data_IF_979084912313
#
_entry.id   IF_979084912313
#
_cell.length_a   1.000
_cell.length_b   1.000
_cell.length_c   1.000
_cell.angle_alpha   90.00
_cell.angle_beta   90.00
_cell.angle_gamma   90.00
#
_symmetry.space_group_name_H-M   'P 1'
#
loop_
_entity.id
_entity.type
_entity.pdbx_description
1 polymer ?
#
# COMPACT_ATOMS: atom_id res chain seq x y z
N UNK A 1 -6.55 -14.39 27.79
CA UNK A 1 -7.84 -13.19 27.61
C UNK A 1 -8.17 -13.71 26.08
N UNK A 2 -9.58 -14.02 26.21
CA UNK A 2 -10.15 -15.20 24.88
C UNK A 2 -10.03 -13.75 23.61
N UNK A 3 -10.61 -13.71 22.68
CA UNK A 3 -10.52 -12.98 21.17
C UNK A 3 -11.74 -11.87 21.88
N UNK A 4 -12.97 -13.22 22.19
CA UNK A 4 -14.43 -12.71 22.31
C UNK A 4 -14.80 -11.76 23.65
N UNK A 5 -13.56 -11.56 24.31
CA UNK A 5 -13.67 -10.72 25.80
C UNK A 5 -13.41 -9.42 25.48
N UNK A 6 -12.58 -9.30 24.07
CA UNK A 6 -12.37 -8.07 23.84
C UNK A 6 -13.87 -6.68 23.50
N UNK A 7 -14.04 -6.23 24.25
CA UNK A 7 -14.69 -5.04 24.62
C UNK A 7 -15.26 -4.29 23.60
N UNK A 8 -14.12 -3.98 22.42
CA UNK A 8 -14.26 -3.44 21.03
C UNK A 8 -15.38 -4.00 19.99
N UNK A 9 -15.44 -5.35 20.33
CA UNK A 9 -15.82 -6.54 19.25
C UNK A 9 -17.40 -6.95 19.48
N UNK A 10 -18.09 -6.56 20.63
CA UNK A 10 -19.13 -7.23 20.93
C UNK A 10 -19.74 -6.19 20.30
N UNK A 11 -20.14 -4.95 20.09
CA UNK A 11 -21.21 -3.84 19.92
C UNK A 11 -20.98 -3.40 18.10
N UNK A 12 -20.19 -4.40 17.54
CA UNK A 12 -19.98 -4.12 15.42
C UNK A 12 -20.90 -5.02 14.77
N UNK A 13 -21.13 -4.54 13.64
CA UNK A 13 -21.92 -5.15 12.80
C UNK A 13 -21.35 -6.30 12.15
N UNK A 14 -20.10 -6.52 12.18
CA UNK A 14 -19.50 -7.66 11.60
C UNK A 14 -18.99 -8.70 12.76
N UNK A 15 -19.65 -8.33 13.96
CA UNK A 15 -19.39 -9.66 15.36
C UNK A 15 -19.98 -10.79 15.11
N UNK A 16 -21.48 -11.01 14.18
CA UNK A 16 -21.44 -12.24 14.07
C UNK A 16 -20.67 -13.19 12.91
N UNK A 17 -20.30 -12.70 11.91
CA UNK A 17 -19.49 -13.09 10.98
C UNK A 17 -18.30 -13.72 11.74
N UNK A 18 -17.59 -12.79 12.86
CA UNK A 18 -16.44 -13.00 13.78
C UNK A 18 -16.89 -14.64 14.76
N UNK A 19 -17.96 -14.50 14.95
CA UNK A 19 -18.67 -15.00 16.20
C UNK A 19 -18.71 -16.91 15.87
N UNK A 20 -18.90 -16.74 14.53
CA UNK A 20 -19.04 -17.99 14.07
C UNK A 20 -17.73 -18.94 13.25
N UNK A 21 -16.75 -18.32 13.70
CA UNK A 21 -15.60 -18.61 13.60
C UNK A 21 -14.74 -18.90 14.29
N UNK A 22 -13.75 -20.31 14.53
CA UNK A 22 -13.17 -20.92 15.64
C UNK A 22 -12.55 -19.95 16.59
N UNK A 23 -11.48 -18.95 16.01
CA UNK A 23 -10.91 -17.71 16.62
C UNK A 23 -11.58 -17.43 17.72
N UNK A 24 -13.14 -16.89 17.56
CA UNK A 24 -14.08 -16.16 18.86
C UNK A 24 -13.22 -16.47 20.05
N UNK A 25 -13.83 -17.64 20.55
CA UNK A 25 -13.16 -17.96 21.92
C UNK A 25 -12.02 -18.32 21.90
N UNK A 26 -10.95 -18.29 21.27
CA UNK A 26 -9.30 -18.76 21.23
C UNK A 26 -8.66 -17.86 22.09
N UNK A 27 -7.66 -18.30 22.71
CA UNK A 27 -6.70 -17.24 23.66
C UNK A 27 -5.91 -16.05 22.49
N UNK A 28 -5.86 -14.82 22.81
CA UNK A 28 -5.57 -14.29 22.15
C UNK A 28 -3.53 -14.42 22.20
N UNK A 29 -3.36 -15.25 22.57
CA UNK A 29 -1.78 -15.16 22.92
C UNK A 29 -1.36 -16.52 21.65
N UNK A 30 -2.22 -16.90 21.50
CA UNK A 30 -2.52 -18.26 20.07
C UNK A 30 -2.62 -17.46 18.62
N UNK A 31 -2.85 -16.36 18.73
CA UNK A 31 -3.10 -15.35 17.49
C UNK A 31 -2.10 -15.32 17.02
N UNK A 32 -2.56 -15.32 15.54
CA UNK A 32 -1.43 -14.78 14.57
C UNK A 32 -1.68 -14.26 12.96
N UNK A 33 -0.85 -14.32 12.86
CA UNK A 33 -1.30 -13.65 11.01
C UNK A 33 -1.88 -14.33 10.01
N UNK A 34 -1.29 -15.63 10.17
CA UNK A 34 -2.26 -16.86 9.28
C UNK A 34 -3.30 -17.41 9.32
N UNK A 35 -3.46 -17.03 10.86
CA UNK A 35 -5.18 -17.75 11.68
C UNK A 35 -6.06 -16.41 11.45
N UNK A 36 -5.63 -14.93 11.55
CA UNK A 36 -6.40 -13.74 10.79
C UNK A 36 -6.25 -14.13 9.28
N UNK A 37 -5.59 -14.66 8.63
CA UNK A 37 -6.26 -14.80 6.90
C UNK A 37 -6.67 -16.42 7.00
N UNK A 38 -7.01 -17.09 7.56
CA UNK A 38 -7.80 -17.91 7.28
C UNK A 38 -8.87 -17.84 7.75
N UNK A 39 -9.49 -17.05 8.73
CA UNK A 39 -10.81 -16.22 8.98
C UNK A 39 -10.97 -15.40 8.21
N UNK A 40 -10.49 -14.28 7.75
CA UNK A 40 -10.69 -13.60 6.51
C UNK A 40 -11.21 -14.78 5.31
N UNK A 41 -10.57 -15.50 4.72
CA UNK A 41 -10.58 -16.06 3.51
C UNK A 41 -11.96 -17.32 4.11
N UNK A 42 -12.25 -17.33 5.34
CA UNK A 42 -13.60 -17.70 5.45
C UNK A 42 -14.26 -17.17 5.34
N UNK A 43 -14.75 -15.74 6.44
CA UNK A 43 -15.83 -15.02 6.55
C UNK A 43 -16.00 -14.58 4.87
N UNK A 44 -14.84 -14.43 4.04
CA UNK A 44 -15.03 -13.95 2.41
C UNK A 44 -16.02 -14.77 1.64
N UNK A 45 -16.01 -16.15 1.87
CA UNK A 45 -16.57 -17.22 1.42
C UNK A 45 -17.74 -17.39 1.90
N UNK A 46 -18.35 -17.02 3.29
CA UNK A 46 -19.32 -16.95 3.53
C UNK A 46 -20.38 -16.13 3.57
N UNK A 47 -20.06 -14.68 3.80
CA UNK A 47 -20.54 -13.08 3.58
C UNK A 47 -19.86 -12.82 2.26
N UNK A 48 -19.16 -11.79 2.54
CA UNK A 48 -18.52 -10.85 1.18
C UNK A 48 -17.08 -10.04 1.73
N UNK A 49 -16.21 -9.76 1.32
CA UNK A 49 -14.93 -9.30 0.92
C UNK A 49 -15.19 -8.15 1.93
N UNK A 50 -16.11 -6.96 2.02
CA UNK A 50 -16.40 -6.03 2.79
C UNK A 50 -16.09 -6.04 4.35
N UNK A 51 -17.12 -7.66 4.33
CA UNK A 51 -17.83 -7.90 5.87
C UNK A 51 -16.27 -8.49 6.47
N UNK A 52 -15.46 -9.38 5.12
CA UNK A 52 -14.23 -10.12 6.15
C UNK A 52 -13.21 -8.91 6.33
N UNK A 53 -13.06 -7.97 5.57
CA UNK A 53 -11.49 -7.18 6.17
C UNK A 53 -12.66 -6.01 7.08
N UNK A 54 -13.52 -6.04 7.28
CA UNK A 54 -14.12 -5.27 8.50
C UNK A 54 -14.04 -5.91 9.63
N UNK A 55 -14.09 -7.10 9.70
CA UNK A 55 -13.88 -8.41 10.63
C UNK A 55 -12.46 -8.33 11.16
N UNK A 56 -11.70 -8.37 10.05
CA UNK A 56 -10.14 -8.40 10.32
C UNK A 56 -9.56 -7.02 11.14
N UNK A 57 -10.30 -6.30 10.47
CA UNK A 57 -9.50 -4.86 10.92
C UNK A 57 -10.18 -4.60 12.33
N UNK A 58 -11.44 -4.60 12.56
CA UNK A 58 -11.80 -4.97 14.10
C UNK A 58 -10.86 -5.69 14.79
N UNK A 59 -10.86 -7.14 14.90
CA UNK A 59 -9.66 -7.50 15.65
C UNK A 59 -8.61 -7.07 15.88
N UNK A 60 -7.64 -6.55 14.72
CA UNK A 60 -6.39 -5.73 14.75
C UNK A 60 -6.83 -4.36 15.72
N UNK A 61 -7.56 -3.60 15.29
CA UNK A 61 -7.60 -2.71 16.10
C UNK A 61 -8.26 -2.87 17.66
N UNK A 62 -8.77 -3.71 17.99
CA UNK A 62 -9.32 -4.68 19.40
C UNK A 62 -7.87 -5.05 19.96
N UNK A 63 -6.93 -5.95 19.57
CA UNK A 63 -5.66 -5.89 19.77
C UNK A 63 -4.68 -5.14 19.81
N UNK A 64 -4.47 -4.19 19.43
CA UNK A 64 -3.83 -2.81 19.77
C UNK A 64 -4.18 -2.30 20.11
N UNK A 65 -5.26 -1.91 20.73
CA UNK A 65 -6.32 -0.98 21.78
C UNK A 65 -5.59 -1.85 23.24
N UNK A 66 -5.64 -3.25 23.44
CA UNK A 66 -5.32 -3.92 24.61
C UNK A 66 -4.07 -3.94 24.87
N UNK A 67 -3.60 -4.18 24.34
CA UNK A 67 -1.46 -3.83 24.40
C UNK A 67 -1.60 -2.86 24.72
N UNK A 68 -2.31 -1.32 23.80
CA UNK A 68 -1.57 0.13 24.52
C UNK A 68 -2.27 0.31 26.34
N UNK A 69 -3.38 -0.64 26.50
CA UNK A 69 -3.66 -0.68 27.54
C UNK A 69 -2.87 -1.64 28.65
N UNK A 70 -1.71 -2.46 28.26
CA UNK A 70 -1.31 -3.33 29.06
C UNK A 70 -2.32 -4.73 29.60
N UNK A 71 -3.01 -4.56 28.83
CA UNK A 71 -3.99 -5.64 28.47
C UNK A 71 -3.89 -7.65 27.94
N UNK A 72 -3.04 -6.91 27.10
CA UNK A 72 -1.84 -8.21 26.40
C UNK A 72 -0.34 -7.72 26.78
N UNK A 73 0.31 -8.82 26.87
CA UNK A 73 1.72 -9.07 27.38
C UNK A 73 1.99 -10.45 27.15
N UNK A 74 2.95 -10.39 26.06
CA UNK A 74 3.70 -9.67 24.90
C UNK A 74 2.72 -9.56 24.08
N UNK A 75 3.19 -8.35 23.34
CA UNK A 75 2.70 -7.84 22.13
C UNK A 75 2.92 -9.09 20.93
N UNK A 76 1.54 -9.03 20.51
CA UNK A 76 1.16 -10.42 19.33
C UNK A 76 1.70 -9.85 17.62
N UNK A 77 2.19 -8.20 17.55
CA UNK A 77 2.45 -7.87 16.17
C UNK A 77 1.74 -8.58 15.12
N UNK A 78 0.59 -8.18 15.36
CA UNK A 78 -0.36 -8.73 14.18
C UNK A 78 -0.60 -7.48 13.44
N UNK A 79 -0.37 -8.02 11.67
CA UNK A 79 -0.91 -7.06 10.77
C UNK A 79 -1.58 -8.27 9.58
N UNK A 80 -1.91 -7.33 9.07
CA UNK A 80 -3.02 -8.37 7.77
C UNK A 80 -3.01 -7.24 6.51
N UNK A 81 -2.61 -7.79 5.73
CA UNK A 81 -2.90 -7.60 4.06
C UNK A 81 -4.55 -7.63 3.39
N UNK A 82 -4.88 -6.68 3.03
CA UNK A 82 -6.14 -6.62 2.86
C UNK A 82 -5.96 -6.66 1.36
N UNK A 83 -5.55 -6.37 0.56
CA UNK A 83 -5.25 -5.87 -0.60
C UNK A 83 -4.98 -6.87 -1.52
N UNK A 84 -4.30 -8.04 -1.26
CA UNK A 84 -4.04 -9.60 -1.94
C UNK A 84 -2.85 -9.35 -2.99
N UNK A 85 -2.52 -10.01 -3.90
CA UNK A 85 -1.93 -10.55 -4.75
C UNK A 85 -2.13 -8.99 -5.53
N UNK A 86 -1.19 -7.89 -6.29
CA UNK A 86 -1.68 -7.42 -7.22
C UNK A 86 -1.66 -8.32 -8.99
N UNK A 87 -2.85 -7.79 -9.46
CA UNK A 87 -2.88 -8.76 -10.55
C UNK A 87 -2.01 -7.94 -12.06
N UNK A 88 -2.05 -8.47 -13.21
CA UNK A 88 -1.77 -7.46 -14.43
C UNK A 88 -3.24 -6.29 -14.50
N UNK A 89 -4.72 -6.77 -14.95
CA UNK A 89 -5.56 -6.27 -14.51
C UNK A 89 -5.51 -5.07 -13.57
N UNK A 90 -5.23 -5.30 -12.37
CA UNK A 90 -5.67 -3.96 -11.14
C UNK A 90 -4.23 -3.31 -11.38
N UNK A 91 -3.14 -3.60 -12.23
CA UNK A 91 -1.61 -2.85 -12.50
C UNK A 91 -2.50 -1.52 -13.67
N UNK A 92 -3.06 -2.36 -14.73
CA UNK A 92 -3.58 -1.58 -16.35
C UNK A 92 -4.55 -0.92 -15.59
N UNK A 93 -5.67 -1.14 -14.46
CA UNK A 93 -6.81 -0.02 -14.63
C UNK A 93 -6.45 1.03 -13.13
N UNK A 94 -5.35 0.84 -12.13
CA UNK A 94 -4.48 1.92 -11.83
C UNK A 94 -4.09 3.11 -12.59
N UNK A 95 -3.47 2.32 -13.80
CA UNK A 95 -2.50 2.97 -14.64
C UNK A 95 -3.65 4.41 -15.39
N UNK A 96 -4.63 3.57 -15.68
CA UNK A 96 -5.50 4.22 -16.50
C UNK A 96 -6.54 5.12 -15.81
N UNK A 97 -6.35 5.03 -14.57
CA UNK A 97 -6.75 6.03 -13.61
C UNK A 97 -5.97 7.32 -13.53
N UNK A 98 -4.79 7.42 -14.15
CA UNK A 98 -3.53 8.25 -13.89
C UNK A 98 -2.98 8.90 -15.03
N UNK A 99 -2.80 10.73 -14.43
CA UNK A 99 -2.62 11.45 -15.74
C UNK A 99 -1.27 10.97 -16.41
N UNK A 100 -1.05 11.42 -17.49
CA UNK A 100 0.36 10.77 -18.35
C UNK A 100 1.46 11.61 -17.24
N UNK A 101 1.72 12.70 -16.36
CA UNK A 101 2.61 12.72 -15.56
C UNK A 101 2.85 11.93 -14.02
N UNK A 102 1.33 11.59 -13.46
CA UNK A 102 1.82 10.70 -12.13
C UNK A 102 1.94 9.18 -13.35
N UNK A 103 1.29 9.13 -14.01
CA UNK A 103 1.78 7.51 -14.83
C UNK A 103 3.36 7.50 -15.17
N UNK A 104 4.24 8.50 -15.23
CA UNK A 104 5.49 8.36 -15.44
C UNK A 104 6.08 8.46 -14.19
N UNK A 105 5.69 9.04 -13.30
CA UNK A 105 5.89 8.98 -12.23
C UNK A 105 5.86 7.74 -10.91
N UNK A 106 4.68 7.38 -11.85
CA UNK A 106 4.45 6.11 -10.70
C UNK A 106 5.25 4.37 -11.41
N UNK A 107 5.67 4.42 -12.85
CA UNK A 107 6.10 3.59 -13.25
C UNK A 107 7.93 3.88 -13.01
N UNK A 108 8.45 5.12 -13.11
CA UNK A 108 9.34 5.82 -12.76
C UNK A 108 10.00 4.74 -10.81
N UNK A 109 8.70 5.05 -9.97
CA UNK A 109 9.05 4.83 -9.00
C UNK A 109 8.87 3.21 -8.78
N UNK A 110 8.08 2.60 -9.26
CA UNK A 110 8.53 0.99 -9.16
C UNK A 110 9.68 0.41 -9.87
N UNK A 111 9.71 0.75 -10.92
CA UNK A 111 10.69 0.20 -12.10
C UNK A 111 11.85 0.53 -11.56
N UNK A 112 12.37 1.33 -10.35
CA UNK A 112 13.76 1.01 -9.55
C UNK A 112 13.44 0.91 -8.03
N UNK A 113 12.27 0.67 -7.69
CA UNK A 113 11.53 0.32 -6.38
C UNK A 113 11.97 1.46 -5.39
N UNK A 114 11.43 2.64 -6.00
CA UNK A 114 12.23 3.81 -4.68
C UNK A 114 10.96 4.57 -4.25
N UNK A 115 10.84 5.27 -3.29
CA UNK A 115 10.27 5.71 -2.40
C UNK A 115 9.18 6.60 -3.48
N UNK A 116 8.23 7.17 -3.33
CA UNK A 116 7.33 8.01 -3.71
C UNK A 116 8.03 9.55 -3.72
N UNK A 117 8.25 9.61 -2.21
CA UNK A 117 9.05 10.95 -2.01
C UNK A 117 10.02 11.38 -2.35
N UNK A 118 10.75 10.10 -2.87
CA UNK A 118 12.57 10.45 -3.68
C UNK A 118 12.12 10.91 -4.56
N UNK A 119 11.14 10.09 -5.97
CA UNK A 119 10.49 10.35 -7.06
C UNK A 119 9.95 11.95 -6.86
N UNK A 120 9.02 12.11 -6.27
CA UNK A 120 8.74 13.75 -6.03
C UNK A 120 9.96 15.08 -6.06
N UNK A 121 10.98 14.66 -5.22
CA UNK A 121 11.72 14.92 -4.94
C UNK A 121 13.33 14.98 -5.70
N UNK A 122 12.83 14.52 -6.95
CA UNK A 122 13.70 14.09 -7.75
C UNK A 122 14.47 15.06 -8.66
N UNK A 123 15.86 15.60 -8.66
CA UNK A 123 16.42 16.42 -9.40
C UNK A 123 16.86 16.04 -10.49
N UNK A 124 17.46 17.05 -11.69
CA UNK A 124 17.97 16.51 -12.89
C UNK A 124 19.88 16.40 -12.28
N UNK A 125 20.28 16.54 -11.21
CA UNK A 125 21.72 16.81 -10.95
C UNK A 125 21.39 14.84 -10.58
N UNK A 126 20.72 14.31 -9.72
CA UNK A 126 20.22 13.15 -9.75
C UNK A 126 19.99 12.07 -10.33
N UNK A 127 19.00 12.62 -11.30
CA UNK A 127 18.89 11.78 -12.90
C UNK A 127 19.86 11.72 -13.47
N UNK A 128 20.99 12.53 -13.63
CA UNK A 128 22.21 12.78 -14.79
C UNK A 128 23.26 11.34 -13.83
N UNK A 129 22.75 11.12 -12.44
CA UNK A 129 23.73 9.85 -12.00
C UNK A 129 22.98 9.19 -11.82
N UNK A 130 21.64 8.48 -12.08
CA UNK A 130 21.04 7.51 -12.45
C UNK A 130 21.11 7.18 -13.66
N UNK A 131 20.89 7.67 -14.73
CA UNK A 131 21.09 7.73 -16.30
C UNK A 131 23.07 6.87 -16.43
N UNK A 132 23.46 7.07 -15.49
CA UNK A 132 25.41 6.96 -16.18
C UNK A 132 25.03 5.58 -15.22
N UNK A 133 24.11 5.39 -14.46
CA UNK A 133 24.16 3.65 -13.54
C UNK A 133 23.83 2.76 -14.79
N UNK A 134 24.32 1.65 -14.73
CA UNK A 134 24.62 0.35 -16.32
C UNK A 134 23.46 -0.46 -15.42
N UNK A 135 22.48 -0.74 -14.41
CA UNK A 135 21.68 -1.26 -14.00
C UNK A 135 20.20 -0.33 -14.06
N UNK A 136 20.18 1.05 -14.38
CA UNK A 136 18.98 1.65 -14.70
C UNK A 136 17.96 1.03 -15.47
N UNK A 137 16.92 0.97 -15.16
CA UNK A 137 15.64 0.46 -15.81
C UNK A 137 15.47 1.10 -17.07
N UNK A 138 15.08 0.01 -18.49
CA UNK A 138 15.17 0.92 -19.98
C UNK A 138 13.73 1.77 -19.77
N UNK A 139 12.52 1.49 -18.87
CA UNK A 139 11.24 2.64 -18.87
C UNK A 139 11.64 3.74 -18.13
N UNK A 140 12.96 3.86 -17.08
CA UNK A 140 12.82 4.40 -16.57
C UNK A 140 14.00 5.86 -17.22
N UNK A 141 15.10 5.41 -18.04
CA UNK A 141 15.62 6.07 -18.57
C UNK A 141 15.05 6.78 -20.14
N UNK A 142 14.12 5.82 -20.12
CA UNK A 142 13.12 6.53 -21.63
C UNK A 142 12.16 7.57 -20.91
N UNK A 143 11.44 7.17 -19.85
CA UNK A 143 11.31 8.91 -18.92
C UNK A 143 12.31 9.54 -18.98
N UNK A 144 13.51 9.46 -18.36
CA UNK A 144 14.38 10.74 -17.76
C UNK A 144 14.92 11.58 -19.54
N UNK A 145 14.85 10.74 -20.40
CA UNK A 145 14.62 11.04 -22.13
C UNK A 145 14.32 12.08 -22.37
N UNK A 146 12.85 11.69 -22.39
CA UNK A 146 11.84 11.83 -22.76
C UNK A 146 10.63 13.01 -21.46
N UNK A 147 11.18 13.39 -21.01
CA UNK A 147 10.65 14.26 -19.35
C UNK A 147 11.41 16.20 -19.78
N UNK A 148 10.05 16.47 -19.79
CA UNK A 148 10.87 18.01 -20.53
C UNK A 148 11.56 19.12 -19.27
N UNK A 149 12.53 19.61 -19.46
CA UNK A 149 12.96 20.64 -18.41
C UNK A 149 12.83 21.90 -18.45
N UNK A 150 12.37 21.95 -17.28
CA UNK A 150 12.15 23.39 -17.31
C UNK A 150 13.49 23.95 -17.04
N UNK A 151 13.56 25.36 -17.31
CA UNK A 151 14.87 25.88 -16.79
C UNK A 151 14.70 26.59 -15.21
N UNK A 152 13.84 26.96 -14.95
CA UNK A 152 13.59 27.51 -13.44
C UNK A 152 13.02 26.26 -12.51
N UNK A 153 13.20 25.17 -12.56
CA UNK A 153 13.21 24.22 -11.76
C UNK A 153 14.71 23.01 -11.71
N UNK A 154 14.57 23.10 -10.75
CA UNK A 154 15.76 21.54 -10.94
C UNK A 154 15.08 19.91 -10.86
N UNK A 155 13.95 20.29 -10.66
CA UNK A 155 13.03 18.88 -10.72
C UNK A 155 12.75 18.18 -11.49
N UNK A 156 12.60 17.03 -12.35
CA UNK A 156 12.43 16.17 -13.18
C UNK A 156 11.18 16.03 -13.06
N UNK A 157 9.84 15.97 -12.24
CA UNK A 157 8.82 16.04 -12.43
C UNK A 157 8.79 17.47 -11.76
N UNK A 158 7.81 17.82 -12.21
CA UNK A 158 7.65 19.41 -12.04
C UNK A 158 6.14 19.62 -12.83
N UNK A 159 5.21 20.68 -12.27
CA UNK A 159 4.32 21.38 -12.48
C UNK A 159 4.54 22.53 -12.37
N UNK A 160 3.67 23.55 -13.15
CA UNK A 160 3.05 24.96 -12.71
C UNK A 160 2.08 24.62 -11.75
N UNK A 161 2.26 25.55 -10.58
CA UNK A 161 1.76 26.28 -9.57
C UNK A 161 1.44 27.35 -9.93
N UNK A 162 -0.11 27.93 -10.05
CA UNK A 162 -1.34 28.92 -10.09
C UNK A 162 0.23 30.10 -10.81
N UNK A 163 0.16 30.31 -11.73
CA UNK A 163 0.24 31.06 -13.34
C UNK A 163 1.81 31.72 -13.28
N UNK A 164 2.91 31.11 -12.60
CA UNK A 164 4.24 31.34 -12.64
C UNK A 164 5.76 30.65 -11.87
N UNK A 165 4.95 29.69 -10.78
CA UNK A 165 6.03 29.26 -10.21
C UNK A 165 6.40 27.37 -10.58
N UNK A 166 7.09 26.80 -11.62
CA UNK A 166 7.54 25.53 -11.36
C UNK A 166 7.75 25.11 -10.11
N UNK A 167 6.73 24.24 -9.69
CA UNK A 167 7.46 23.41 -8.50
C UNK A 167 7.08 22.00 -8.50
N UNK A 168 7.82 20.99 -7.40
CA UNK A 168 7.47 19.66 -7.66
C UNK A 168 5.91 19.42 -7.69
N UNK A 169 6.09 18.10 -7.78
CA UNK A 169 4.17 17.77 -7.93
C UNK A 169 3.79 16.88 -6.61
N UNK A 170 3.59 18.34 -5.29
CA UNK A 170 3.07 18.31 -4.02
C UNK A 170 2.29 16.93 -3.88
N UNK A 171 0.92 16.66 -4.51
CA UNK A 171 0.26 16.13 -4.55
C UNK A 171 0.42 14.81 -5.12
N UNK A 172 1.13 14.47 -5.91
CA UNK A 172 1.44 13.34 -6.09
C UNK A 172 1.78 11.71 -4.94
N UNK A 173 1.69 12.40 -4.37
CA UNK A 173 1.89 10.90 -3.07
C UNK A 173 0.36 10.55 -2.69
N UNK A 174 -0.77 12.15 -3.00
CA UNK A 174 -1.74 12.03 -2.21
C UNK A 174 -2.55 11.09 -3.63
N UNK A 175 -2.52 11.56 -4.51
CA UNK A 175 -3.07 10.78 -5.65
C UNK A 175 -2.83 9.53 -6.03
N UNK A 176 -1.65 9.51 -6.11
CA UNK A 176 -0.91 8.35 -6.93
C UNK A 176 -1.98 6.75 -5.64
N UNK A 177 -1.61 7.97 -3.86
CA UNK A 177 -2.46 6.28 -2.86
C UNK A 177 -3.54 6.53 -3.03
N UNK A 178 -4.40 7.97 -3.74
CA UNK A 178 -5.90 6.84 -4.14
C UNK A 178 -6.09 6.43 -5.21
N UNK A 179 -5.49 6.50 -5.84
CA UNK A 179 -5.66 5.87 -6.96
C UNK A 179 -5.79 3.87 -6.75
N UNK A 180 -4.54 3.67 -6.30
CA UNK A 180 -4.14 2.51 -6.16
C UNK A 180 -4.34 1.51 -4.59
N UNK A 181 -5.75 2.96 -3.81
CA UNK A 181 -6.24 2.31 -2.55
C UNK A 181 -5.44 2.06 -1.34
N UNK A 182 -4.26 1.51 -1.71
CA UNK A 182 -3.29 1.58 -0.51
C UNK A 182 -2.01 1.98 -0.53
N UNK A 183 -1.24 1.86 0.79
CA UNK A 183 0.25 2.57 0.97
C UNK A 183 1.09 2.18 0.13
N UNK A 184 1.73 3.08 -0.73
CA UNK A 184 2.88 2.53 -1.64
C UNK A 184 3.78 1.56 -1.13
N UNK A 185 4.41 1.71 -0.01
CA UNK A 185 5.32 0.67 0.52
C UNK A 185 4.71 -0.77 0.01
N UNK A 186 3.17 -0.80 0.41
CA UNK A 186 2.83 -2.36 0.30
C UNK A 186 2.34 -2.68 -1.49
N UNK A 187 2.05 -1.62 -2.44
CA UNK A 187 2.01 -1.41 -3.84
C UNK A 187 2.94 -2.30 -4.32
N UNK A 188 4.25 -1.49 -3.67
CA UNK A 188 6.13 -1.68 -4.19
C UNK A 188 5.88 -3.52 -3.96
N UNK A 189 5.97 -3.69 -2.92
CA UNK A 189 6.29 -5.39 -2.17
C UNK A 189 5.03 -6.00 -3.25
N UNK A 190 4.33 -5.73 -3.59
CA UNK A 190 2.81 -6.92 -4.08
C UNK A 190 3.48 -6.45 -6.06
N UNK A 191 3.92 -5.31 -6.47
CA UNK A 191 4.03 -5.28 -7.68
C UNK A 191 5.66 -6.20 -7.62
N UNK A 192 6.67 -5.61 -7.16
CA UNK A 192 8.09 -6.63 -7.23
C UNK A 192 7.35 -8.38 -7.02
N UNK A 193 6.53 -9.04 -6.25
CA UNK A 193 5.81 -9.84 -6.47
C UNK A 193 5.38 -10.53 -7.41
N UNK A 194 4.52 -9.63 -7.99
CA UNK A 194 3.85 -9.63 -9.51
C UNK A 194 5.07 -9.62 -10.60
N UNK A 195 6.22 -9.51 -10.77
CA UNK A 195 7.22 -9.28 -11.51
C UNK A 195 8.34 -10.11 -11.23
N UNK A 196 8.69 -10.50 -10.06
CA UNK A 196 9.57 -11.58 -9.49
C UNK A 196 8.97 -13.03 -9.79
N UNK A 197 7.90 -13.27 -10.40
CA UNK A 197 7.49 -15.11 -11.21
C UNK A 197 8.81 -15.01 -12.13
N UNK A 198 9.11 -16.07 -11.95
CA UNK A 198 10.36 -16.56 -13.47
C UNK A 198 9.15 -16.77 -14.71
N UNK A 199 9.58 -15.99 -16.08
CA UNK A 199 8.91 -16.81 -17.52
C UNK A 199 9.48 -17.82 -17.16
#
# INVERSE_FOLDING_TARGET
MRLSDLRMLSDRAYTPALANTPIWTQDLSLLSNYKLKAVHDLIRTRADRATADKAVRGVLQAVKRAEFFGEIDPSLNLWFDFHGPLTVQDFNEHMDHLDDLHQRMFLFGLANDMALTDVIALNWTQARRLMRMRDLHPICREILETQVRNVRSDFVFWQYLDEFAPAPIYDADERIQRTIHCPWSDYRRRYATMTNRPF
#
